data_IF_766937011669
#
_entry.id   IF_766937011669
#
_cell.length_a   1.000
_cell.length_b   1.000
_cell.length_c   1.000
_cell.angle_alpha   90.00
_cell.angle_beta   90.00
_cell.angle_gamma   90.00
#
_symmetry.space_group_name_H-M   'P 1'
#
loop_
_entity.id
_entity.type
_entity.pdbx_description
1 polymer ?
#
# COMPACT_ATOMS: atom_id res chain seq x y z
N UNK A 1 -31.14 10.06 1.05
CA UNK A 1 -30.70 9.12 -0.28
C UNK A 1 -29.14 8.65 0.17
N UNK A 2 -28.70 7.78 -0.50
CA UNK A 2 -27.74 7.35 -0.33
C UNK A 2 -26.63 7.70 -0.94
N UNK A 3 -25.43 7.82 -0.29
CA UNK A 3 -24.42 8.90 -1.31
C UNK A 3 -23.50 7.62 -2.64
N UNK A 4 -24.36 8.47 -3.78
CA UNK A 4 -24.23 7.74 -5.12
C UNK A 4 -22.39 7.51 -4.78
N UNK A 5 -22.08 8.17 -4.31
CA UNK A 5 -20.22 8.49 -4.53
C UNK A 5 -19.50 7.06 -3.84
N UNK A 6 -19.91 7.13 -2.87
CA UNK A 6 -19.45 5.38 -2.27
C UNK A 6 -19.77 4.07 -3.21
N UNK A 7 -20.90 4.53 -4.21
CA UNK A 7 -21.79 3.18 -4.32
C UNK A 7 -20.72 2.03 -5.42
N UNK A 8 -20.32 2.68 -5.99
CA UNK A 8 -18.76 1.84 -6.77
C UNK A 8 -18.08 0.56 -5.47
N UNK A 9 -17.60 1.38 -4.55
CA UNK A 9 -16.84 0.73 -3.71
C UNK A 9 -17.83 -0.54 -2.80
N UNK A 10 -19.01 0.15 -2.85
CA UNK A 10 -20.45 -0.83 -2.13
C UNK A 10 -20.36 -2.16 -2.74
N UNK A 11 -20.49 -2.39 -4.06
CA UNK A 11 -20.49 -3.00 -5.27
C UNK A 11 -19.27 -3.89 -5.42
N UNK A 12 -17.97 -3.27 -5.54
CA UNK A 12 -16.92 -4.06 -5.78
C UNK A 12 -16.32 -4.96 -4.85
N UNK A 13 -16.49 -5.63 -3.60
CA UNK A 13 -16.55 -6.59 -2.94
C UNK A 13 -15.27 -7.35 -3.00
N UNK A 14 -14.14 -7.25 -4.07
CA UNK A 14 -13.28 -8.15 -4.29
C UNK A 14 -11.99 -7.25 -5.25
N UNK A 15 -10.89 -6.56 -4.11
CA UNK A 15 -9.88 -5.96 -4.51
C UNK A 15 -8.50 -6.44 -4.42
N UNK A 16 -7.53 -5.99 -5.49
CA UNK A 16 -6.06 -6.52 -5.40
C UNK A 16 -5.28 -5.52 -4.95
N UNK A 17 -4.49 -5.55 -3.87
CA UNK A 17 -3.36 -4.87 -2.95
C UNK A 17 -2.59 -5.30 -3.20
N UNK A 18 -1.54 -4.23 -3.85
CA UNK A 18 0.06 -4.52 -4.53
C UNK A 18 1.38 -3.93 -3.69
N UNK A 19 1.57 -4.82 -2.49
CA UNK A 19 2.57 -4.46 -1.76
C UNK A 19 4.20 -4.09 -2.56
N UNK A 20 4.74 -3.65 -3.18
CA UNK A 20 5.94 -3.12 -4.16
C UNK A 20 6.72 -2.25 -3.90
N UNK A 21 7.82 -2.21 -3.86
CA UNK A 21 8.90 -1.28 -3.39
C UNK A 21 10.32 -2.21 -2.90
N UNK A 22 11.10 -0.90 -2.73
CA UNK A 22 12.53 -1.27 -2.50
C UNK A 22 12.77 -2.91 -1.73
N UNK A 23 12.36 -3.14 -0.66
CA UNK A 23 12.35 -4.28 0.09
C UNK A 23 11.57 -5.79 -0.85
N UNK A 24 11.47 -5.46 -2.17
CA UNK A 24 11.30 -6.65 -2.80
C UNK A 24 12.65 -7.28 -3.58
N UNK A 25 13.50 -6.29 -3.36
CA UNK A 25 15.32 -6.36 -3.44
C UNK A 25 15.26 -7.55 -2.70
N UNK A 26 15.39 -6.92 -1.60
CA UNK A 26 15.88 -7.91 -0.21
C UNK A 26 15.46 -9.29 -0.16
N UNK A 27 14.29 -8.91 -0.60
CA UNK A 27 12.98 -9.95 -0.77
C UNK A 27 13.45 -11.30 0.39
N UNK A 28 13.17 -10.42 1.78
CA UNK A 28 13.85 -11.34 2.75
C UNK A 28 14.80 -11.49 3.79
N UNK A 29 16.06 -10.74 2.56
CA UNK A 29 17.51 -10.84 3.40
C UNK A 29 18.32 -10.29 3.14
N UNK A 30 19.03 -9.62 3.96
CA UNK A 30 20.13 -8.28 4.39
C UNK A 30 21.26 -8.76 3.80
N UNK A 31 22.17 -8.86 3.23
CA UNK A 31 23.59 -8.46 3.60
C UNK A 31 24.47 -7.35 3.33
N UNK A 32 24.75 -7.15 5.36
CA UNK A 32 25.56 -6.22 5.74
C UNK A 32 26.51 -5.54 4.86
N UNK A 33 26.64 -4.49 3.87
CA UNK A 33 27.67 -4.03 2.93
C UNK A 33 29.40 -3.94 3.70
N UNK A 34 28.81 -3.61 4.92
CA UNK A 34 30.45 -3.39 5.90
C UNK A 34 30.92 -4.67 6.61
N UNK A 35 29.98 -5.53 7.17
CA UNK A 35 30.61 -6.87 7.60
C UNK A 35 30.52 -7.91 7.00
N UNK A 36 29.82 -7.77 5.51
CA UNK A 36 29.28 -8.71 4.97
C UNK A 36 28.17 -10.35 5.53
N UNK A 37 28.16 -9.56 6.60
CA UNK A 37 27.16 -10.88 7.27
C UNK A 37 25.75 -10.79 6.68
N UNK A 38 25.04 -11.74 6.53
CA UNK A 38 23.98 -12.59 5.96
C UNK A 38 22.45 -12.74 7.14
N UNK A 39 21.28 -11.45 6.91
CA UNK A 39 20.73 -11.64 7.85
C UNK A 39 19.08 -11.91 7.12
N UNK A 40 18.54 -12.97 8.32
CA UNK A 40 16.71 -13.13 7.18
C UNK A 40 15.94 -12.31 8.15
N UNK A 41 14.98 -11.73 7.67
CA UNK A 41 14.11 -11.25 8.66
C UNK A 41 12.96 -12.49 8.81
N UNK A 42 12.65 -12.54 9.98
CA UNK A 42 11.16 -13.36 10.59
C UNK A 42 10.38 -13.31 10.56
N UNK A 43 10.41 -12.05 9.95
CA UNK A 43 8.91 -10.84 10.24
C UNK A 43 8.49 -10.88 8.59
N UNK A 44 7.54 -10.11 8.09
CA UNK A 44 7.09 -9.37 6.95
C UNK A 44 8.13 -8.34 6.27
N UNK A 45 7.73 -8.78 5.33
CA UNK A 45 9.58 -8.44 4.66
C UNK A 45 9.12 -6.98 3.67
N UNK A 46 8.23 -6.35 3.81
CA UNK A 46 8.13 -5.06 3.59
C UNK A 46 8.76 -3.98 4.59
N UNK A 47 8.74 -4.53 6.21
CA UNK A 47 9.40 -4.23 6.68
C UNK A 47 10.95 -4.80 7.38
N UNK A 48 11.31 -4.93 6.17
CA UNK A 48 13.17 -5.29 6.81
C UNK A 48 14.12 -4.59 7.30
N UNK A 49 14.16 -2.90 6.36
CA UNK A 49 14.71 -1.96 6.89
C UNK A 49 14.34 -1.62 8.28
N UNK A 50 13.59 -1.74 8.80
CA UNK A 50 12.83 -1.42 10.14
C UNK A 50 13.50 -2.73 11.00
N UNK A 51 12.90 -3.88 10.92
CA UNK A 51 12.98 -5.08 11.15
C UNK A 51 14.86 -5.89 11.88
N UNK A 52 15.68 -5.18 10.48
CA UNK A 52 17.05 -5.58 10.63
C UNK A 52 18.03 -3.80 11.02
N UNK A 53 17.29 -3.02 11.29
CA UNK A 53 17.91 -1.81 11.97
C UNK A 53 18.87 -1.37 10.52
N UNK A 54 18.76 -1.45 8.99
CA UNK A 54 19.58 -1.35 8.18
C UNK A 54 19.60 0.02 7.95
N UNK A 55 20.77 0.77 7.78
CA UNK A 55 21.15 1.99 7.84
C UNK A 55 20.16 3.00 6.43
N UNK A 56 19.74 3.85 6.66
CA UNK A 56 19.07 4.66 6.22
C UNK A 56 19.54 4.85 4.81
N UNK A 57 20.95 5.41 4.66
CA UNK A 57 22.04 5.89 3.77
C UNK A 57 22.15 4.37 2.91
N UNK A 58 22.39 3.27 3.40
CA UNK A 58 22.66 1.66 2.60
C UNK A 58 21.10 1.14 2.22
N UNK A 59 20.20 1.49 2.33
CA UNK A 59 18.91 1.41 2.38
C UNK A 59 18.51 2.39 0.86
N UNK A 60 18.59 3.50 0.81
CA UNK A 60 18.86 4.39 0.04
C UNK A 60 18.97 3.92 -1.36
N UNK A 61 20.56 3.13 -1.56
CA UNK A 61 21.31 2.55 -2.40
C UNK A 61 20.74 1.57 -3.53
N UNK A 62 19.60 0.90 -2.40
CA UNK A 62 18.88 0.11 -3.40
C UNK A 62 18.05 0.19 -4.15
N UNK A 63 17.53 1.68 -4.52
CA UNK A 63 17.36 2.18 -5.68
C UNK A 63 17.87 1.72 -7.04
N UNK A 64 19.29 2.04 -6.70
CA UNK A 64 20.04 1.28 -7.95
C UNK A 64 20.10 0.61 -8.42
N UNK A 65 19.35 -0.56 -7.72
CA UNK A 65 19.22 -1.80 -8.31
C UNK A 65 17.97 -2.05 -8.35
N UNK A 66 17.00 -1.12 -7.99
CA UNK A 66 15.40 -1.34 -8.76
C UNK A 66 14.88 -1.72 -9.91
N UNK A 67 14.61 -2.76 -10.66
CA UNK A 67 14.62 -2.96 -12.00
C UNK A 67 13.96 -3.67 -12.54
N UNK A 68 12.54 -2.96 -12.51
CA UNK A 68 11.06 -3.28 -12.40
C UNK A 68 10.90 -3.90 -14.56
N UNK A 69 11.60 -4.36 -15.18
CA UNK A 69 11.95 -4.60 -16.34
C UNK A 69 11.06 -5.89 -17.03
N UNK A 70 10.06 -6.78 -16.07
CA UNK A 70 9.07 -7.53 -16.36
C UNK A 70 7.48 -7.35 -15.85
N UNK A 71 7.92 -6.43 -15.48
CA UNK A 71 5.81 -5.63 -15.27
C UNK A 71 5.81 -4.82 -16.34
N UNK A 72 4.45 -5.70 -16.22
CA UNK A 72 3.89 -5.39 -18.00
C UNK A 72 2.50 -4.22 -17.24
N UNK A 73 2.32 -3.28 -17.08
CA UNK A 73 0.81 -2.92 -16.53
C UNK A 73 -0.69 -3.12 -17.21
N UNK A 74 -0.29 -3.02 -18.24
CA UNK A 74 -1.73 -3.87 -19.70
C UNK A 74 -1.67 -5.28 -19.26
N UNK A 75 -1.30 -5.82 -19.10
CA UNK A 75 -1.25 -7.18 -19.39
C UNK A 75 -1.71 -7.54 -17.51
N UNK A 76 -0.73 -6.90 -16.92
CA UNK A 76 -1.56 -7.11 -15.35
C UNK A 76 -2.76 -7.16 -15.18
N UNK A 77 -3.35 -5.83 -15.59
CA UNK A 77 -4.67 -4.95 -15.00
C UNK A 77 -5.82 -6.19 -16.44
N UNK A 78 -5.56 -6.37 -16.95
CA UNK A 78 -6.23 -7.01 -17.95
C UNK A 78 -6.24 -8.33 -17.52
N UNK A 79 -5.68 -8.89 -16.91
CA UNK A 79 -5.32 -10.27 -16.14
C UNK A 79 -6.31 -9.82 -15.07
N UNK A 80 -5.99 -8.94 -14.03
CA UNK A 80 -6.95 -8.84 -12.83
C UNK A 80 -8.13 -8.60 -13.17
N UNK A 81 -8.50 -7.86 -14.21
CA UNK A 81 -10.22 -7.72 -14.42
C UNK A 81 -10.89 -8.97 -14.71
N UNK A 82 -9.94 -9.57 -16.09
CA UNK A 82 -10.70 -10.69 -16.95
C UNK A 82 -10.72 -12.28 -16.85
N UNK A 83 -9.56 -12.78 -15.72
CA UNK A 83 -9.08 -13.64 -14.98
C UNK A 83 -9.35 -13.57 -13.61
N UNK A 84 -9.23 -13.14 -12.88
CA UNK A 84 -8.83 -12.39 -11.39
C UNK A 84 -10.52 -12.28 -10.97
N UNK A 85 -11.19 -11.69 -11.91
CA UNK A 85 -12.11 -11.45 -10.94
C UNK A 85 -12.34 -9.85 -10.22
N UNK A 86 -11.23 -9.34 -10.39
CA UNK A 86 -10.65 -8.12 -9.35
C UNK A 86 -11.61 -7.12 -9.50
N UNK A 87 -11.91 -6.30 -8.81
CA UNK A 87 -12.99 -4.72 -8.90
C UNK A 87 -12.10 -3.45 -9.25
N UNK A 88 -11.37 -3.58 -8.02
CA UNK A 88 -10.27 -2.87 -8.34
C UNK A 88 -9.26 -2.88 -7.59
N UNK A 89 -7.81 -1.83 -7.89
CA UNK A 89 -6.51 -2.31 -7.63
C UNK A 89 -5.85 -1.26 -6.48
N UNK A 90 -5.16 -1.55 -5.61
CA UNK A 90 -4.38 -0.53 -4.50
C UNK A 90 -2.77 -0.98 -4.59
N UNK A 91 -2.30 0.20 -5.20
CA UNK A 91 -1.01 -0.08 -5.06
C UNK A 91 -0.07 0.72 -3.92
N UNK A 92 0.86 0.43 -3.13
CA UNK A 92 1.54 1.17 -2.66
C UNK A 92 2.27 2.09 -3.56
N UNK A 93 1.70 3.13 -3.36
CA UNK A 93 2.51 4.59 -3.92
C UNK A 93 3.82 4.80 -3.46
N UNK A 94 3.53 5.25 -1.57
CA UNK A 94 4.99 5.08 -0.75
C UNK A 94 4.13 4.33 0.43
N UNK A 95 5.37 3.15 0.34
CA UNK A 95 5.33 2.75 1.98
C UNK A 95 6.05 3.08 2.92
N UNK A 96 6.26 2.81 4.04
CA UNK A 96 6.91 3.07 4.89
C UNK A 96 8.20 3.76 5.06
N UNK A 97 8.75 3.20 3.98
CA UNK A 97 10.15 3.15 3.32
C UNK A 97 10.96 4.40 2.93
N UNK A 98 9.31 5.30 2.22
CA UNK A 98 9.64 6.70 1.82
C UNK A 98 9.81 6.57 0.55
N UNK A 99 10.32 5.69 0.21
CA UNK A 99 10.44 5.56 -1.58
C UNK A 99 9.29 5.38 -2.33
N UNK A 100 8.75 6.56 -3.35
CA UNK A 100 7.86 7.04 -4.25
C UNK A 100 7.80 6.26 -4.95
N UNK A 101 6.49 5.14 -6.18
CA UNK A 101 6.56 4.45 -6.51
C UNK A 101 6.36 5.35 -8.23
N UNK A 102 6.02 6.61 -7.92
CA UNK A 102 5.75 7.44 -9.19
C UNK A 102 6.78 8.77 -9.15
N UNK A 103 6.27 9.49 -9.94
CA UNK A 103 7.39 10.71 -10.34
C UNK A 103 7.58 11.88 -9.53
N UNK A 104 7.88 11.91 -8.30
CA UNK A 104 7.28 12.86 -7.48
C UNK A 104 8.18 14.00 -7.00
N UNK A 105 8.15 15.40 -7.53
CA UNK A 105 8.95 16.30 -7.55
C UNK A 105 9.07 16.41 -5.94
N UNK A 106 8.42 16.41 -4.91
CA UNK A 106 8.91 16.26 -3.64
C UNK A 106 10.21 16.30 -2.84
N UNK A 107 10.43 14.57 -3.24
CA UNK A 107 11.58 13.72 -3.07
C UNK A 107 12.50 13.17 -4.17
N UNK A 108 13.39 13.11 -4.09
CA UNK A 108 14.47 12.16 -5.36
C UNK A 108 14.94 11.01 -4.35
N UNK A 109 14.03 10.72 -3.67
CA UNK A 109 13.69 8.80 -3.52
C UNK A 109 12.84 8.47 -4.28
N UNK A 110 12.34 8.49 -5.35
CA UNK A 110 11.49 8.15 -6.15
C UNK A 110 12.19 6.92 -7.79
N UNK A 111 10.87 6.18 -7.78
CA UNK A 111 11.08 5.14 -9.22
C UNK A 111 11.23 5.84 -10.35
N UNK A 112 11.30 7.26 -10.43
CA UNK A 112 11.53 7.80 -11.88
C UNK A 112 12.55 8.35 -12.36
N UNK A 113 13.68 8.49 -10.64
CA UNK A 113 15.05 9.10 -10.68
C UNK A 113 15.59 7.46 -10.99
N UNK A 114 15.35 6.66 -10.08
CA UNK A 114 15.91 4.98 -9.92
C UNK A 114 16.13 4.93 -11.36
N UNK A 115 14.86 4.45 -11.90
CA UNK A 115 14.37 3.90 -13.47
C UNK A 115 14.11 4.30 -14.85
N UNK A 116 13.89 5.70 -14.79
CA UNK A 116 13.07 6.32 -15.59
C UNK A 116 12.00 6.21 -16.08
N UNK A 117 11.22 5.04 -15.30
CA UNK A 117 9.68 4.18 -14.96
C UNK A 117 9.05 4.90 -14.41
N UNK A 118 7.48 5.36 -14.62
CA UNK A 118 6.63 6.22 -13.39
C UNK A 118 5.93 4.98 -13.79
N UNK A 119 5.72 3.99 -12.31
CA UNK A 119 5.41 2.53 -12.52
C UNK A 119 3.50 2.70 -12.28
N UNK A 120 3.67 3.67 -11.16
CA UNK A 120 2.13 4.10 -10.79
C UNK A 120 1.35 4.86 -11.89
N UNK A 121 2.01 5.61 -12.84
CA UNK A 121 1.52 6.23 -14.37
C UNK A 121 1.40 4.86 -15.19
N UNK A 122 1.60 4.07 -15.52
CA UNK A 122 2.00 2.61 -16.26
C UNK A 122 0.43 1.74 -15.50
N UNK A 123 0.48 1.79 -14.10
CA UNK A 123 -0.53 1.21 -13.67
C UNK A 123 -1.94 1.63 -14.14
N UNK A 124 -1.97 3.41 -13.73
CA UNK A 124 -3.18 4.70 -13.61
C UNK A 124 -3.58 4.19 -15.17
N UNK A 125 -2.92 4.30 -16.43
CA UNK A 125 -3.41 4.05 -17.46
C UNK A 125 -3.91 2.76 -18.25
N UNK A 126 -2.98 1.87 -17.43
CA UNK A 126 -3.77 0.60 -18.52
C UNK A 126 -5.16 0.55 -17.16
N UNK A 127 -5.09 0.81 -16.03
CA UNK A 127 -6.58 0.91 -15.21
C UNK A 127 -7.90 1.67 -16.08
N UNK A 128 -7.13 2.90 -16.55
CA UNK A 128 -8.15 3.55 -17.62
C UNK A 128 -8.53 2.41 -18.51
N UNK A 129 -7.90 2.09 -18.84
CA UNK A 129 -8.15 1.49 -20.59
C UNK A 129 -8.91 0.26 -20.46
N UNK A 130 -8.88 -0.43 -18.98
CA UNK A 130 -9.43 -1.19 -18.67
C UNK A 130 -10.66 -1.44 -17.86
N UNK A 131 -11.45 -0.03 -18.17
CA UNK A 131 -12.10 0.69 -16.57
C UNK A 131 -12.07 -0.55 -15.37
N UNK A 132 -10.83 -0.58 -15.02
CA UNK A 132 -10.72 -1.02 -13.35
C UNK A 132 -10.50 0.43 -12.55
N UNK A 133 -11.14 0.67 -11.56
CA UNK A 133 -11.22 1.50 -10.14
C UNK A 133 -9.59 1.16 -9.74
N UNK A 134 -9.38 2.34 -9.42
CA UNK A 134 -7.60 2.24 -8.86
C UNK A 134 -7.93 3.74 -7.68
N UNK A 135 -7.15 2.68 -6.75
CA UNK A 135 -6.92 3.00 -5.34
C UNK A 135 -5.13 3.07 -5.05
N UNK A 136 -4.88 3.80 -3.97
CA UNK A 136 -3.26 4.30 -3.66
C UNK A 136 -3.21 3.82 -1.95
N UNK A 137 -2.00 3.58 -2.10
CA UNK A 137 -1.92 3.11 -0.77
C UNK A 137 -0.85 4.26 -0.90
N UNK A 138 -0.80 5.11 0.99
CA UNK A 138 0.08 6.18 1.29
C UNK A 138 0.24 5.90 2.64
N UNK A 139 1.60 5.60 3.26
CA UNK A 139 2.06 5.80 4.41
C UNK A 139 2.18 7.79 4.87
N UNK A 140 0.88 7.80 5.84
CA UNK A 140 1.04 8.79 5.93
C UNK A 140 1.59 9.71 7.22
N UNK A 141 1.77 8.48 8.29
CA UNK A 141 2.35 9.23 9.44
C UNK A 141 4.19 8.70 9.24
N UNK A 142 4.32 7.14 8.75
CA UNK A 142 6.10 6.81 9.07
C UNK A 142 6.34 7.18 6.96
N UNK A 143 7.45 7.64 7.95
CA UNK A 143 8.75 7.69 6.38
C UNK A 143 10.13 7.52 6.88
N UNK A 144 10.29 6.10 7.15
CA UNK A 144 11.80 6.31 7.18
C UNK A 144 13.37 6.72 6.61
N UNK A 145 12.41 7.24 5.71
CA UNK A 145 14.01 7.95 4.99
C UNK A 145 13.27 9.31 5.22
N UNK A 146 12.64 10.35 6.12
CA UNK A 146 12.22 11.65 6.50
C UNK A 146 12.43 11.28 8.29
N UNK A 147 13.69 12.65 8.17
CA UNK A 147 14.00 12.51 9.92
C UNK A 147 13.04 13.33 10.86
N UNK A 148 11.82 13.81 10.24
CA UNK A 148 10.96 14.26 10.86
C UNK A 148 9.60 13.75 10.81
N UNK A 149 9.38 12.72 9.83
CA UNK A 149 8.49 11.57 10.31
C UNK A 149 8.67 10.56 11.27
N UNK A 150 7.07 9.71 11.46
CA UNK A 150 7.55 9.24 12.90
C UNK A 150 8.31 7.97 12.00
N UNK A 151 9.21 7.16 12.88
CA UNK A 151 10.13 6.16 13.02
C UNK A 151 9.24 5.15 12.98
N UNK A 152 10.02 3.77 13.36
CA UNK A 152 9.37 2.45 13.87
C UNK A 152 9.31 1.84 14.89
N UNK A 153 9.86 2.81 16.33
CA UNK A 153 9.99 2.38 17.85
C UNK A 153 8.50 2.26 18.21
N UNK A 154 8.13 0.83 18.05
CA UNK A 154 6.91 0.35 18.07
C UNK A 154 6.36 0.95 20.23
N UNK A 155 7.65 1.91 20.73
CA UNK A 155 7.30 2.01 22.19
C UNK A 155 7.31 3.79 22.12
N UNK A 156 7.15 4.17 21.21
CA UNK A 156 6.77 5.84 21.19
C UNK A 156 5.21 5.81 19.77
N UNK A 157 4.53 4.61 19.68
CA UNK A 157 3.49 5.03 18.72
C UNK A 157 2.37 5.92 18.89
N UNK A 158 2.22 6.30 20.50
CA UNK A 158 1.10 7.13 20.53
C UNK A 158 1.49 8.65 21.01
N UNK A 159 3.36 8.86 21.16
CA UNK A 159 3.16 10.14 21.23
C UNK A 159 3.20 10.98 20.36
N UNK A 160 2.70 11.90 20.22
CA UNK A 160 2.85 13.20 19.50
C UNK A 160 4.15 13.97 19.75
N UNK A 161 4.85 13.93 18.08
CA UNK A 161 6.16 14.44 17.74
C UNK A 161 6.13 15.82 17.51
N UNK A 162 6.63 16.89 17.77
CA UNK A 162 6.32 18.60 16.87
C UNK A 162 7.01 18.50 15.89
N UNK A 163 8.22 17.41 15.20
CA UNK A 163 8.87 17.40 14.24
C UNK A 163 8.28 16.84 13.16
N UNK A 164 6.63 16.19 13.72
CA UNK A 164 5.85 15.85 12.36
C UNK A 164 5.29 16.71 11.70
N UNK A 165 4.90 17.73 12.21
CA UNK A 165 4.28 18.57 11.87
C UNK A 165 5.07 19.78 10.64
N UNK A 166 6.54 19.38 10.45
CA UNK A 166 7.85 19.62 9.22
C UNK A 166 6.94 18.61 8.19
N UNK A 167 7.24 17.13 8.28
CA UNK A 167 7.08 16.22 7.76
C UNK A 167 5.56 16.43 6.85
N UNK A 168 4.80 16.35 7.72
CA UNK A 168 3.33 16.56 7.20
C UNK A 168 3.04 17.62 6.41
N UNK A 169 3.58 18.61 6.57
CA UNK A 169 3.04 19.83 5.40
C UNK A 169 4.14 19.97 4.39
N UNK A 170 5.67 19.67 4.44
CA UNK A 170 6.33 19.97 3.24
C UNK A 170 6.64 18.44 2.71
N UNK A 171 5.83 17.51 3.13
CA UNK A 171 6.20 16.01 2.37
C UNK A 171 5.26 15.56 2.06
N UNK A 172 4.07 14.87 3.36
CA UNK A 172 2.87 14.24 2.96
C UNK A 172 2.13 14.90 2.24
N UNK A 173 1.42 15.80 2.52
CA UNK A 173 0.44 16.76 1.66
C UNK A 173 1.00 17.26 0.55
N UNK A 174 2.01 17.75 0.31
CA UNK A 174 2.23 17.79 -1.25
C UNK A 174 2.73 16.95 -1.80
N UNK A 175 3.01 15.30 -1.48
CA UNK A 175 2.77 14.34 -2.24
C UNK A 175 1.78 13.53 -2.99
N UNK A 176 0.64 14.08 -1.29
CA UNK A 176 -0.69 13.71 -2.10
C UNK A 176 -1.52 14.96 -2.59
N UNK A 177 -0.80 15.92 -3.01
CA UNK A 177 -1.53 16.36 -3.78
C UNK A 177 -0.67 16.43 -5.13
N UNK A 178 0.34 15.89 -5.81
CA UNK A 178 1.17 15.19 -7.00
C UNK A 178 0.18 14.41 -7.21
N UNK A 179 -0.47 13.60 -6.21
CA UNK A 179 -0.91 12.03 -6.67
C UNK A 179 -2.26 11.94 -6.87
N UNK A 180 -3.04 12.88 -6.56
CA UNK A 180 -4.67 13.60 -6.52
C UNK A 180 -4.60 14.24 -7.87
N UNK A 181 -3.72 15.06 -8.39
CA UNK A 181 -3.68 16.00 -9.37
C UNK A 181 -3.36 15.00 -10.34
N UNK A 182 -1.95 14.76 -10.49
CA UNK A 182 -1.48 14.16 -11.81
C UNK A 182 -1.91 12.77 -11.97
N UNK A 183 -2.59 12.04 -11.04
CA UNK A 183 -3.43 10.69 -11.50
C UNK A 183 -4.71 10.79 -11.24
N UNK A 184 -5.43 11.30 -12.19
CA UNK A 184 -7.22 11.78 -12.26
C UNK A 184 -8.02 10.79 -12.17
N UNK A 185 -7.73 9.19 -11.87
CA UNK A 185 -8.46 8.25 -12.05
C UNK A 185 -7.85 7.39 -10.72
N UNK A 186 -7.25 8.27 -9.71
CA UNK A 186 -7.26 8.09 -8.33
C UNK A 186 -9.12 8.04 -7.60
N UNK A 187 -9.50 6.47 -7.13
CA UNK A 187 -11.02 7.03 -6.15
C UNK A 187 -10.59 6.63 -5.07
N UNK A 188 -9.12 5.96 -4.12
CA UNK A 188 -9.74 5.49 -2.85
C UNK A 188 -8.05 5.68 -2.50
N UNK A 189 -7.89 6.12 -1.64
CA UNK A 189 -6.81 6.24 -0.75
C UNK A 189 -6.44 5.36 0.04
N UNK A 190 -5.57 4.48 0.51
CA UNK A 190 -5.89 3.78 1.36
C UNK A 190 -4.37 4.09 2.82
N UNK A 191 -4.63 4.80 3.76
CA UNK A 191 -3.73 4.96 4.59
C UNK A 191 -3.34 4.14 5.26
N UNK A 192 -2.28 4.19 6.30
CA UNK A 192 -2.18 3.44 7.31
C UNK A 192 -1.19 3.78 8.40
N UNK A 193 -1.20 2.78 9.85
CA UNK A 193 -0.37 3.39 10.46
C UNK A 193 -0.19 4.62 11.21
N UNK A 194 -1.44 5.55 11.83
CA UNK A 194 -1.19 6.62 11.79
C UNK A 194 -0.28 7.75 12.81
N UNK A 195 0.21 6.40 14.04
CA UNK A 195 1.47 6.53 14.83
C UNK A 195 0.78 7.51 15.90
N UNK A 196 1.53 8.41 15.88
CA UNK A 196 1.21 9.02 17.20
C UNK A 196 0.33 10.80 16.25
N UNK A 197 -0.12 10.65 15.46
CA UNK A 197 -0.87 11.79 14.77
C UNK A 197 -2.32 11.88 15.66
N UNK A 198 -2.23 13.17 15.53
CA UNK A 198 -3.67 13.58 16.87
C UNK A 198 -5.19 13.77 15.62
N UNK A 199 -5.61 13.64 16.37
CA UNK A 199 -7.50 13.73 15.85
C UNK A 199 -7.53 15.15 14.69
N UNK A 200 -6.79 16.18 15.33
CA UNK A 200 -6.97 17.73 14.05
C UNK A 200 -6.05 17.37 13.39
N UNK A 201 -5.11 16.49 13.14
CA UNK A 201 -3.90 16.23 12.30
C UNK A 201 -4.82 15.21 11.04
N UNK A 202 -5.30 14.11 11.86
CA UNK A 202 -6.15 13.53 10.55
C UNK A 202 -7.33 13.68 10.04
N UNK A 203 -8.02 14.74 10.56
CA UNK A 203 -9.10 15.75 10.22
C UNK A 203 -8.04 16.11 9.28
N UNK A 204 -7.60 17.24 9.41
CA UNK A 204 -6.92 18.25 8.54
C UNK A 204 -6.27 17.28 7.37
N UNK A 205 -5.60 16.20 7.21
CA UNK A 205 -5.13 15.43 6.43
C UNK A 205 -6.55 15.07 5.43
N UNK A 206 -7.68 14.39 6.13
CA UNK A 206 -8.75 14.21 5.36
C UNK A 206 -9.60 15.20 4.06
N UNK A 207 -9.46 16.89 4.93
CA UNK A 207 -9.83 17.63 4.56
C UNK A 207 -9.12 18.23 3.54
N UNK A 208 -7.96 18.21 3.68
CA UNK A 208 -6.88 18.49 2.69
C UNK A 208 -7.19 17.62 1.35
N UNK A 209 -7.15 16.23 1.47
CA UNK A 209 -7.83 15.20 0.25
C UNK A 209 -9.10 15.36 -0.10
N UNK A 210 -10.03 15.40 0.50
CA UNK A 210 -11.36 16.08 0.20
C UNK A 210 -11.56 17.50 -0.60
N UNK A 211 -10.57 17.95 -0.29
CA UNK A 211 -10.67 19.54 -1.14
C UNK A 211 -9.92 19.67 -2.40
N UNK A 212 -8.78 18.77 -2.66
CA UNK A 212 -8.44 18.19 -3.80
C UNK A 212 -9.52 17.26 -4.38
N UNK A 213 -10.01 16.35 -4.00
CA UNK A 213 -10.58 15.26 -4.71
C UNK A 213 -12.23 14.62 -4.10
N UNK A 214 -13.00 15.31 -3.72
CA UNK A 214 -14.37 15.24 -3.15
C UNK A 214 -14.93 13.80 -3.26
N UNK A 215 -14.85 13.26 -4.41
CA UNK A 215 -15.23 11.67 -4.16
C UNK A 215 -14.30 10.78 -4.05
N UNK A 216 -12.68 10.97 -3.73
CA UNK A 216 -11.99 10.08 -3.31
C UNK A 216 -12.35 9.22 -2.30
N UNK A 217 -12.58 8.19 -2.04
CA UNK A 217 -12.57 7.48 -0.66
C UNK A 217 -11.62 7.29 0.18
N UNK A 218 -11.08 7.55 1.47
CA UNK A 218 -10.42 7.29 2.57
C UNK A 218 -10.86 6.07 3.36
N UNK A 219 -9.56 5.20 3.51
CA UNK A 219 -9.50 4.32 4.63
C UNK A 219 -9.83 4.84 6.23
N UNK A 220 -10.33 3.53 6.50
CA UNK A 220 -10.40 3.81 8.20
C UNK A 220 -9.30 3.83 8.78
N UNK A 221 -7.54 3.45 8.15
CA UNK A 221 -6.40 4.20 8.64
C UNK A 221 -5.74 5.26 8.91
N UNK A 222 -6.81 6.32 8.09
CA UNK A 222 -6.19 7.86 8.50
C UNK A 222 -6.41 7.70 10.33
N UNK A 223 -6.91 6.94 10.31
CA UNK A 223 -6.92 7.32 12.06
C UNK A 223 -8.23 7.69 12.70
N UNK A 224 -8.24 7.80 13.59
CA UNK A 224 -9.37 8.69 14.66
C UNK A 224 -10.82 8.79 13.96
N UNK A 225 -11.35 7.18 13.55
CA UNK A 225 -12.77 7.37 12.82
C UNK A 225 -12.76 8.70 11.63
N UNK A 226 -11.76 9.21 11.10
CA UNK A 226 -12.10 9.86 10.00
C UNK A 226 -12.26 9.46 8.76
N UNK A 227 -11.82 8.22 8.57
CA UNK A 227 -11.99 7.43 7.15
C UNK A 227 -13.54 7.21 6.68
N UNK A 228 -13.89 6.78 5.53
CA UNK A 228 -14.86 6.82 4.95
C UNK A 228 -15.41 5.40 5.01
N UNK A 229 -15.10 4.46 5.21
CA UNK A 229 -15.06 2.66 5.61
C UNK A 229 -14.22 2.01 6.62
N UNK A 230 -14.39 0.90 7.10
CA UNK A 230 -13.40 1.15 8.70
C UNK A 230 -13.16 -0.24 7.97
N UNK A 231 -11.54 -0.33 7.95
CA UNK A 231 -10.58 -1.36 7.88
C UNK A 231 -10.69 -2.43 8.92
N UNK A 232 -10.62 -3.85 8.91
CA UNK A 232 -10.20 -4.47 9.80
C UNK A 232 -8.85 -4.48 10.31
N UNK A 233 -8.36 -5.04 11.20
CA UNK A 233 -7.09 -5.60 11.74
C UNK A 233 -6.50 -6.36 10.41
N UNK A 234 -5.15 -6.97 10.30
CA UNK A 234 -5.11 -7.61 9.42
C UNK A 234 -5.16 -9.27 9.17
N UNK A 235 -5.64 -9.78 8.09
CA UNK A 235 -6.33 -11.20 7.74
C UNK A 235 -7.17 -11.49 8.98
N UNK A 236 -8.04 -9.81 9.50
CA UNK A 236 -9.31 -10.77 11.06
C UNK A 236 -10.31 -10.16 10.22
N UNK A 237 -11.27 -11.70 10.33
CA UNK A 237 -12.34 -11.48 9.66
C UNK A 237 -13.70 -11.32 10.82
N UNK A 238 -14.07 -10.35 10.91
CA UNK A 238 -14.98 -9.69 11.95
C UNK A 238 -16.09 -11.04 12.23
N UNK A 239 -16.65 -11.32 13.35
CA UNK A 239 -17.40 -12.34 13.89
C UNK A 239 -19.01 -11.81 13.37
N UNK A 240 -19.14 -10.67 13.73
CA UNK A 240 -20.62 -9.97 13.31
C UNK A 240 -19.99 -9.44 11.93
N UNK A 241 -21.24 -8.47 11.41
CA UNK A 241 -20.80 -7.24 10.23
C UNK A 241 -21.07 -6.60 11.18
N UNK A 242 -20.26 -5.17 10.72
CA UNK A 242 -20.25 -3.93 11.09
C UNK A 242 -20.89 -2.97 10.38
N UNK A 243 -21.37 -2.38 10.81
CA UNK A 243 -22.65 -1.04 10.49
C UNK A 243 -21.87 0.12 9.76
N UNK A 244 -22.03 -0.27 8.54
CA UNK A 244 -21.79 0.91 7.10
C UNK A 244 -20.54 -0.02 6.47
N UNK A 245 -19.65 0.85 5.45
CA UNK A 245 -18.78 0.40 4.84
C UNK A 245 -17.54 -0.30 5.58
N UNK A 246 -17.21 -1.40 4.91
CA UNK A 246 -15.53 -2.43 5.93
C UNK A 246 -15.19 -3.33 5.01
N UNK A 247 -13.88 -3.35 5.21
CA UNK A 247 -12.75 -3.82 4.39
C UNK A 247 -11.93 -4.66 5.55
N UNK A 248 -11.81 -6.13 4.33
CA UNK A 248 -10.58 -7.17 5.03
C UNK A 248 -9.22 -6.69 4.13
N UNK A 249 -8.77 -6.22 4.95
CA UNK A 249 -6.83 -6.19 3.95
C UNK A 249 -6.45 -7.67 4.68
N UNK A 250 -5.77 -8.48 3.85
CA UNK A 250 -5.73 -10.01 3.96
C UNK A 250 -4.36 -10.38 2.90
N UNK A 251 -3.52 -11.37 3.30
CA UNK A 251 -2.08 -11.89 2.25
C UNK A 251 -2.61 -13.32 1.77
N UNK A 252 -2.10 -13.39 0.29
CA UNK A 252 -1.93 -15.00 0.29
C UNK A 252 -1.20 -16.02 0.88
N UNK A 253 0.17 -15.51 1.87
CA UNK A 253 0.90 -15.90 2.27
C UNK A 253 0.79 -14.97 3.65
N UNK A 254 2.29 -15.15 4.16
CA UNK A 254 2.60 -14.63 5.74
C UNK A 254 3.21 -13.24 5.40
N UNK A 255 2.86 -12.59 4.58
CA UNK A 255 3.80 -11.21 4.07
C UNK A 255 3.13 -10.48 3.24
N UNK A 256 3.54 -9.02 2.95
CA UNK A 256 2.37 -8.24 2.19
C UNK A 256 3.94 -7.72 1.04
N UNK A 257 4.93 -7.65 1.06
CA UNK A 257 5.98 -7.65 0.23
C UNK A 257 6.45 -8.96 0.00
N UNK A 258 7.37 -9.30 -1.01
CA UNK A 258 7.80 -10.39 -1.67
C UNK A 258 8.86 -10.89 -0.51
N UNK A 259 8.61 -11.88 -0.19
CA UNK A 259 9.93 -12.89 0.61
C UNK A 259 9.77 -14.26 -0.12
N UNK A 260 11.24 -14.19 -0.68
CA UNK A 260 11.72 -15.44 -1.60
C UNK A 260 12.17 -16.66 -0.42
N UNK A 261 11.92 -16.65 0.93
CA UNK A 261 11.67 -17.59 1.69
C UNK A 261 10.10 -18.23 2.52
N UNK A 262 9.01 -17.09 2.22
CA UNK A 262 7.96 -17.27 2.65
C UNK A 262 7.40 -18.63 1.34
N UNK A 263 7.13 -19.67 2.09
CA UNK A 263 6.00 -20.96 1.07
C UNK A 263 4.76 -21.22 1.59
N UNK A 264 4.79 -20.77 2.70
CA UNK A 264 3.20 -20.73 3.41
C UNK A 264 1.90 -20.09 3.11
N UNK A 265 2.48 -20.56 1.43
CA UNK A 265 0.36 -20.24 0.62
C UNK A 265 -0.61 -20.65 1.14
N UNK A 266 -1.53 -19.53 1.40
CA UNK A 266 -3.04 -20.46 2.02
C UNK A 266 -3.79 -21.38 0.35
N UNK A 267 -4.64 -22.03 0.67
CA UNK A 267 -5.28 -22.60 0.30
C UNK A 267 -6.13 -21.90 -0.84
N UNK A 268 -6.71 -22.25 -2.03
CA UNK A 268 -7.29 -21.66 -2.88
C UNK A 268 -8.68 -21.42 -2.40
N UNK A 269 -9.41 -22.75 -1.85
CA UNK A 269 -10.66 -22.96 -1.14
C UNK A 269 -10.88 -22.04 -0.08
N UNK A 270 -9.68 -21.79 0.81
CA UNK A 270 -9.92 -21.01 2.30
C UNK A 270 -10.06 -19.61 1.43
N UNK A 271 -9.03 -19.09 0.60
CA UNK A 271 -9.53 -17.58 0.05
C UNK A 271 -11.03 -17.50 -0.43
N UNK A 272 -11.36 -18.24 -1.57
CA UNK A 272 -12.76 -18.41 -1.97
C UNK A 272 -13.60 -18.65 -0.75
N UNK A 273 -13.57 -19.30 0.12
CA UNK A 273 -14.71 -19.01 1.74
C UNK A 273 -14.18 -17.82 2.31
N UNK A 274 -13.20 -17.66 2.42
CA UNK A 274 -13.04 -16.03 3.01
C UNK A 274 -13.52 -15.00 2.44
N UNK A 275 -13.88 -15.23 1.37
CA UNK A 275 -14.09 -13.77 0.38
C UNK A 275 -15.73 -13.77 0.13
N UNK A 276 -16.06 -15.48 0.29
CA UNK A 276 -17.16 -15.63 0.64
C UNK A 276 -18.02 -14.99 1.95
N UNK A 277 -17.50 -15.09 2.93
CA UNK A 277 -17.80 -14.76 3.82
C UNK A 277 -17.78 -13.09 4.53
N UNK A 278 -16.85 -13.05 3.95
CA UNK A 278 -16.05 -11.43 4.01
C UNK A 278 -17.72 -10.24 3.17
N UNK A 279 -18.17 -11.09 1.92
CA UNK A 279 -18.73 -9.97 0.86
C UNK A 279 -20.46 -10.94 1.51
N UNK A 280 -20.64 -11.91 1.85
CA UNK A 280 -22.35 -12.20 2.60
C UNK A 280 -21.82 -11.79 3.53
N UNK A 281 -21.60 -10.72 4.67
CA UNK A 281 -21.69 -10.26 5.22
C UNK A 281 -21.34 -8.64 5.32
N UNK A 282 -21.45 -8.29 3.87
CA UNK A 282 -21.58 -6.65 3.64
C UNK A 282 -19.99 -6.05 3.26
N UNK A 283 -19.06 -7.09 3.75
CA UNK A 283 -18.02 -6.03 3.48
C UNK A 283 -16.77 -6.40 2.10
N UNK A 284 -16.15 -5.82 2.48
CA UNK A 284 -14.73 -5.91 0.84
C UNK A 284 -13.71 -6.47 1.21
N UNK A 285 -13.38 -7.65 0.25
CA UNK A 285 -12.03 -8.43 0.80
C UNK A 285 -11.45 -7.58 -0.31
N UNK A 286 -9.94 -7.25 0.44
CA UNK A 286 -8.81 -6.50 -0.54
C UNK A 286 -7.51 -7.98 -0.58
N UNK A 287 -7.40 -8.24 -1.43
CA UNK A 287 -6.22 -9.66 -1.31
C UNK A 287 -4.58 -8.63 -1.91
N UNK A 288 -3.79 -9.31 -0.97
CA UNK A 288 -2.92 -8.86 -1.28
C UNK A 288 -1.69 -9.86 -2.04
N UNK A 289 -0.90 -9.49 -3.11
CA UNK A 289 0.36 -9.57 -3.95
C UNK A 289 1.48 -8.64 -3.72
N UNK A 290 2.68 -9.53 -3.40
CA UNK A 290 3.86 -8.78 -3.69
C UNK A 290 4.80 -9.47 -4.62
N UNK A 291 4.95 -8.52 -5.77
CA UNK A 291 5.85 -8.96 -7.01
C UNK A 291 7.59 -8.57 -6.43
N UNK A 292 8.22 -9.74 -6.86
CA UNK A 292 9.26 -9.43 -7.41
C UNK A 292 9.97 -8.03 -7.32
N UNK A 293 11.37 -7.92 -7.25
CA UNK A 293 11.98 -6.35 -7.89
C UNK A 293 12.49 -6.26 -9.20
N UNK A 294 11.61 -7.44 -9.91
CA UNK A 294 11.47 -6.95 -11.54
C UNK A 294 10.20 -7.00 -11.99
N UNK A 295 9.24 -6.83 -11.05
CA UNK A 295 7.59 -6.80 -10.95
C UNK A 295 6.78 -7.89 -11.62
N UNK A 296 7.33 -9.23 -11.05
CA UNK A 296 6.62 -10.07 -11.35
C UNK A 296 6.28 -11.08 -10.57
N UNK A 297 4.75 -11.37 -10.62
CA UNK A 297 4.05 -12.02 -9.93
C UNK A 297 4.36 -13.61 -9.27
N UNK A 298 4.84 -13.88 -8.10
CA UNK A 298 4.90 -15.42 -7.76
C UNK A 298 3.67 -16.12 -8.33
N UNK A 299 4.27 -17.08 -8.99
CA UNK A 299 3.19 -18.65 -9.44
C UNK A 299 2.49 -18.43 -8.81
N UNK A 300 2.67 -19.42 -7.58
CA UNK A 300 1.65 -19.28 -5.87
C UNK A 300 0.76 -18.02 -5.85
N UNK A 301 1.03 -17.13 -5.78
CA UNK A 301 0.27 -16.20 -5.89
C UNK A 301 -0.62 -16.41 -7.04
N UNK A 302 -0.35 -15.78 -8.14
CA UNK A 302 -1.19 -15.97 -9.46
C UNK A 302 -2.14 -17.08 -9.56
N UNK A 303 -1.45 -18.53 -9.13
CA UNK A 303 -2.46 -19.30 -9.26
C UNK A 303 -3.54 -19.92 -8.13
N UNK A 304 -3.41 -19.14 -7.09
CA UNK A 304 -4.67 -18.65 -6.29
C UNK A 304 -5.46 -17.65 -6.36
N UNK A 305 -5.22 -16.40 -7.37
CA UNK A 305 -5.97 -15.73 -7.46
C UNK A 305 -7.13 -15.87 -8.42
#
# INVERSE_FOLDING_TARGET
>A
MADTKQQWYKDAKYGLFIHWGLYSILAGEWKDPKTGEVTKTDRIAEWIENNLNIDKEDYRKLKDEFHPDKFDADMFVKRAKEQWGVKYIVLTSKHHEGFAMYDSKVSDFNVVKATGRDILRELSDACKKYDMTMGIYYSQAQDWDDDNAYKKDYEDKNEWKPEFRTYFDEKCKPQLKELLENYDNISLIWFDTPMGMTADEAQELRDWVKGIKPDCIISGRIGHQKGDYMTTGDNFIPRLPYDGDWEVPATVNDTWGYNKYDTNWKNPDDILNLLLKIVGRGGNYLLNVGPDAKGKFPKESSAIL
#
